data_IF_066988916484
#
_entry.id   IF_066988916484
#
_cell.length_a   1.000
_cell.length_b   1.000
_cell.length_c   1.000
_cell.angle_alpha   90.00
_cell.angle_beta   90.00
_cell.angle_gamma   90.00
#
_symmetry.space_group_name_H-M   'P 1'
#
loop_
_entity.id
_entity.type
_entity.pdbx_description
1 polymer ?
#
# COMPACT_ATOMS: atom_id res chain seq x y z
N UNK A 1 8.66 -20.81 11.98
CA UNK A 1 9.68 -20.07 12.16
C UNK A 1 9.49 -18.75 13.39
N UNK A 2 8.69 -17.69 13.16
CA UNK A 2 8.21 -16.72 13.80
C UNK A 2 7.59 -17.29 15.77
N UNK A 3 6.65 -18.10 15.22
CA UNK A 3 5.22 -18.66 16.22
C UNK A 3 6.08 -20.25 17.26
N UNK A 4 7.45 -20.59 16.65
CA UNK A 4 8.36 -21.21 17.27
C UNK A 4 9.50 -20.64 18.07
N UNK A 5 9.64 -19.47 17.62
CA UNK A 5 10.51 -19.09 18.25
C UNK A 5 9.91 -18.43 19.89
N UNK A 6 8.45 -18.03 19.64
CA UNK A 6 7.64 -18.06 20.83
C UNK A 6 7.69 -19.00 21.87
N UNK A 7 7.06 -19.89 21.21
CA UNK A 7 6.85 -21.20 22.33
C UNK A 7 7.80 -21.78 23.26
N UNK A 8 9.54 -21.72 22.03
CA UNK A 8 10.70 -21.64 22.32
C UNK A 8 11.33 -21.03 23.31
N UNK A 9 10.82 -19.37 23.92
CA UNK A 9 11.39 -18.76 24.50
C UNK A 9 11.93 -17.86 24.76
N UNK A 10 12.08 -17.21 23.00
CA UNK A 10 13.23 -16.53 22.63
C UNK A 10 12.86 -15.54 21.99
N UNK A 11 11.86 -15.33 22.46
CA UNK A 11 10.46 -14.24 21.79
C UNK A 11 9.71 -14.01 23.08
N UNK A 12 9.29 -12.79 23.42
CA UNK A 12 8.54 -12.51 24.62
C UNK A 12 7.22 -12.10 24.07
N UNK A 13 6.91 -11.68 22.67
CA UNK A 13 6.00 -10.46 22.06
C UNK A 13 6.18 -10.55 20.85
N UNK A 14 5.00 -10.91 19.74
CA UNK A 14 5.11 -10.52 18.35
C UNK A 14 3.78 -9.52 18.05
N UNK A 15 4.72 -8.97 17.91
CA UNK A 15 3.99 -7.33 17.22
C UNK A 15 3.91 -7.51 15.81
N UNK A 16 2.68 -7.30 14.81
CA UNK A 16 3.05 -7.33 13.60
C UNK A 16 2.47 -5.68 13.03
N UNK A 17 3.48 -5.03 12.11
CA UNK A 17 3.28 -4.18 11.48
C UNK A 17 2.73 -4.12 9.80
N UNK A 18 1.54 -3.96 9.46
CA UNK A 18 1.72 -3.60 8.03
C UNK A 18 0.45 -2.48 8.41
N UNK A 19 0.25 -2.35 6.61
CA UNK A 19 -0.35 -0.95 6.07
C UNK A 19 -2.16 -1.70 5.99
N UNK A 20 -2.65 -0.92 6.94
CA UNK A 20 -4.26 -1.07 6.86
C UNK A 20 -4.86 -0.38 6.17
N UNK A 21 -5.60 -0.85 4.98
CA UNK A 21 -6.64 -0.39 4.05
C UNK A 21 -7.98 0.10 4.95
N UNK A 22 -8.29 1.40 4.94
CA UNK A 22 -9.22 2.39 5.01
C UNK A 22 -9.84 2.84 3.94
N UNK A 23 -9.48 3.25 3.45
CA UNK A 23 -10.49 3.72 2.08
C UNK A 23 -9.18 4.06 0.63
N UNK A 24 -9.83 4.00 -0.77
CA UNK A 24 -8.75 4.42 -1.59
C UNK A 24 -7.84 5.49 -1.54
N UNK A 25 -8.34 6.39 -0.99
CA UNK A 25 -7.73 7.71 -0.47
C UNK A 25 -6.71 7.52 0.66
N UNK A 26 -6.89 6.98 2.09
CA UNK A 26 -6.14 6.76 3.11
C UNK A 26 -5.84 5.31 3.60
N UNK A 27 -4.56 5.42 3.55
CA UNK A 27 -4.13 3.88 4.55
C UNK A 27 -3.24 4.29 5.66
N UNK A 28 -3.68 3.54 6.84
CA UNK A 28 -3.37 3.56 8.37
C UNK A 28 -2.31 2.74 8.50
N UNK A 29 -1.23 3.38 9.04
CA UNK A 29 0.25 2.24 9.89
C UNK A 29 -1.06 1.17 10.97
N UNK A 30 -0.87 0.06 10.90
CA UNK A 30 -1.72 -1.36 12.03
C UNK A 30 -0.65 -1.51 12.70
N UNK A 31 -0.68 -1.48 14.47
CA UNK A 31 0.35 -2.29 14.85
C UNK A 31 -0.66 -3.01 15.70
N UNK A 32 -0.45 -4.43 15.54
CA UNK A 32 -1.34 -5.12 16.05
C UNK A 32 -0.41 -6.55 16.77
N UNK A 33 -0.60 -6.24 18.05
CA UNK A 33 0.00 -7.30 19.07
C UNK A 33 -0.47 -8.91 18.80
N UNK A 34 0.16 -9.88 17.99
CA UNK A 34 -0.33 -11.49 17.78
C UNK A 34 -0.39 -12.09 19.25
N UNK A 35 0.78 -12.14 19.87
CA UNK A 35 1.31 -12.67 20.44
C UNK A 35 1.85 -11.82 21.97
N UNK A 36 1.88 -12.25 22.77
CA UNK A 36 0.43 -12.79 23.84
C UNK A 36 -1.02 -12.25 23.46
N UNK A 37 -1.69 -13.09 23.39
CA UNK A 37 -3.24 -13.10 23.16
C UNK A 37 -4.06 -12.03 24.16
N UNK A 38 -4.12 -10.19 24.15
CA UNK A 38 -4.62 -9.79 25.21
C UNK A 38 -5.81 -9.87 24.86
N UNK A 39 -6.34 -10.36 26.03
CA UNK A 39 -7.83 -10.76 26.45
C UNK A 39 -8.40 -9.53 26.64
N UNK A 40 -8.38 -8.49 27.66
CA UNK A 40 -8.78 -7.62 28.01
C UNK A 40 -9.66 -6.88 26.53
N UNK A 41 -8.97 -6.80 25.14
CA UNK A 41 -9.63 -6.36 23.86
C UNK A 41 -11.06 -7.17 23.55
N UNK A 42 -11.04 -8.07 24.34
CA UNK A 42 -12.09 -8.92 23.80
C UNK A 42 -13.90 -8.48 24.49
N UNK A 43 -14.52 -8.05 23.83
CA UNK A 43 -15.60 -7.24 24.19
C UNK A 43 -16.64 -8.24 24.23
N UNK A 44 -16.92 -9.41 25.66
CA UNK A 44 -17.42 -10.15 25.56
C UNK A 44 -18.86 -9.76 25.61
N UNK A 45 -19.78 -9.75 24.95
CA UNK A 45 -21.06 -9.10 24.68
C UNK A 45 -21.56 -10.56 25.36
N UNK A 46 -22.64 -10.14 26.56
CA UNK A 46 -23.36 -10.88 27.77
C UNK A 46 -24.28 -11.75 27.40
N UNK A 47 -24.25 -11.90 25.50
CA UNK A 47 -25.69 -12.83 25.07
C UNK A 47 -24.36 -13.41 24.37
N UNK A 48 -23.79 -14.47 25.06
CA UNK A 48 -23.81 -15.91 24.57
C UNK A 48 -23.31 -17.07 25.45
N UNK A 49 -23.10 -17.50 26.28
CA UNK A 49 -23.13 -18.46 26.84
C UNK A 49 -23.23 -19.51 26.33
N UNK A 50 -23.42 -19.46 25.01
CA UNK A 50 -23.54 -20.89 24.58
C UNK A 50 -22.51 -22.18 24.86
N UNK A 51 -23.40 -22.57 25.65
CA UNK A 51 -22.42 -24.25 26.35
C UNK A 51 -22.27 -24.73 25.12
N UNK A 52 -21.02 -24.82 24.83
CA UNK A 52 -19.99 -25.49 23.54
C UNK A 52 -19.67 -26.84 24.66
N UNK A 53 -20.31 -27.86 23.93
CA UNK A 53 -19.82 -29.00 23.91
C UNK A 53 -18.52 -29.39 23.52
N UNK A 54 -17.28 -29.82 23.86
CA UNK A 54 -16.02 -29.75 23.09
C UNK A 54 -15.91 -31.29 23.50
N UNK A 55 -15.69 -31.80 22.30
CA UNK A 55 -15.89 -33.53 21.65
C UNK A 55 -13.96 -33.73 21.80
N UNK A 56 -13.12 -33.27 22.51
CA UNK A 56 -12.21 -34.19 22.75
C UNK A 56 -11.80 -34.79 23.92
N UNK A 57 -11.10 -35.90 24.33
CA UNK A 57 -10.43 -36.42 25.47
C UNK A 57 -9.51 -35.55 25.95
N UNK A 58 -9.17 -34.50 25.71
CA UNK A 58 -7.88 -33.77 25.88
C UNK A 58 -7.95 -31.72 25.30
N UNK A 59 -8.30 -31.60 26.20
CA UNK A 59 -8.61 -29.89 26.07
C UNK A 59 -7.44 -28.93 25.26
N UNK A 60 -6.37 -29.33 25.76
CA UNK A 60 -4.98 -28.53 25.86
C UNK A 60 -4.54 -29.12 23.65
N UNK A 61 -5.32 -29.54 23.33
CA UNK A 61 -4.90 -30.36 22.20
C UNK A 61 -5.56 -29.65 20.94
N UNK A 62 -6.90 -29.33 21.22
CA UNK A 62 -7.77 -28.79 20.43
C UNK A 62 -7.36 -26.89 21.00
N UNK A 63 -7.04 -26.13 21.98
CA UNK A 63 -6.55 -25.24 22.08
C UNK A 63 -5.37 -25.13 21.32
N UNK A 64 -4.40 -25.76 21.05
CA UNK A 64 -3.49 -25.85 20.67
C UNK A 64 -3.25 -25.67 18.72
N UNK A 65 -4.10 -26.28 18.19
CA UNK A 65 -4.76 -25.93 17.03
C UNK A 65 -5.40 -24.80 16.53
N UNK A 66 -6.81 -24.54 17.63
CA UNK A 66 -6.84 -22.95 17.86
C UNK A 66 -5.75 -21.79 17.50
N UNK A 67 -5.06 -22.07 18.35
CA UNK A 67 -3.74 -20.57 18.23
C UNK A 67 -3.00 -20.90 17.40
N UNK A 68 -2.43 -22.10 16.72
CA UNK A 68 -2.03 -22.09 15.56
C UNK A 68 -2.70 -21.56 14.22
N UNK A 69 -4.12 -21.97 14.27
CA UNK A 69 -5.17 -21.61 13.55
C UNK A 69 -5.23 -19.90 13.53
N UNK A 70 -5.43 -19.40 14.77
CA UNK A 70 -5.32 -17.82 15.13
C UNK A 70 -4.38 -16.66 14.32
N UNK A 71 -3.14 -17.96 14.53
CA UNK A 71 -1.83 -16.73 14.18
C UNK A 71 -1.55 -16.92 12.46
N UNK A 72 -2.22 -17.77 12.04
CA UNK A 72 -2.17 -18.31 10.23
C UNK A 72 -3.28 -17.36 9.71
N UNK A 73 -4.45 -17.28 10.40
CA UNK A 73 -4.90 -16.10 10.23
C UNK A 73 -4.85 -14.98 9.94
N UNK A 74 -4.30 -14.48 11.10
CA UNK A 74 -4.07 -12.88 11.82
C UNK A 74 -2.81 -12.44 10.69
N UNK A 75 -1.95 -13.29 10.50
CA UNK A 75 -1.09 -12.97 9.29
C UNK A 75 -1.65 -12.84 7.87
N UNK A 76 -2.21 -14.21 7.48
CA UNK A 76 -2.67 -13.64 6.24
C UNK A 76 -3.55 -12.75 6.08
N UNK A 77 -4.80 -12.26 6.76
CA UNK A 77 -5.51 -11.53 6.46
C UNK A 77 -4.61 -9.50 6.87
N UNK A 78 -3.76 -9.76 7.99
CA UNK A 78 -2.96 -8.66 7.69
C UNK A 78 -1.95 -8.27 6.07
N UNK A 79 -1.72 -9.42 5.70
CA UNK A 79 -0.61 -9.65 3.81
C UNK A 79 -2.27 -9.29 3.16
N UNK A 80 -3.38 -9.35 3.10
CA UNK A 80 -3.85 -8.90 1.79
C UNK A 80 -4.84 -7.35 2.29
N UNK A 81 -4.77 -7.32 3.40
CA UNK A 81 -5.27 -6.08 4.28
C UNK A 81 -3.90 -4.44 3.14
N UNK A 82 -2.46 -5.57 3.86
CA UNK A 82 -1.72 -4.26 3.19
C UNK A 82 -1.38 -4.35 1.52
N UNK A 83 -1.82 -5.46 1.04
CA UNK A 83 -1.76 -5.17 -0.53
C UNK A 83 -2.93 -4.88 -0.78
N UNK A 84 -4.55 -4.77 -0.07
CA UNK A 84 -5.14 -3.72 -0.72
C UNK A 84 -4.84 -2.38 -0.30
N UNK A 85 -4.38 -1.41 0.72
CA UNK A 85 -3.74 -0.66 1.29
C UNK A 85 -2.54 -0.39 0.40
N UNK A 86 -1.50 -0.93 -0.36
CA UNK A 86 -0.53 -0.90 -1.39
C UNK A 86 -1.16 -0.30 -2.31
N UNK A 87 -2.09 -0.98 -3.36
CA UNK A 87 -2.53 -1.00 -4.57
C UNK A 87 -3.06 0.15 -4.77
N UNK A 88 -4.08 0.29 -3.64
CA UNK A 88 -4.67 1.84 -3.60
C UNK A 88 -3.50 3.03 -3.49
N UNK A 89 -2.53 2.91 -2.54
CA UNK A 89 -1.59 4.30 -2.77
C UNK A 89 -0.92 4.04 -4.03
N UNK A 90 -0.37 3.08 -4.71
CA UNK A 90 0.22 3.02 -6.47
C UNK A 90 -0.99 3.71 -6.73
N UNK A 91 -2.04 3.08 -7.00
CA UNK A 91 -2.83 3.76 -7.93
C UNK A 91 -2.95 5.44 -7.64
N UNK A 92 -2.83 6.01 -6.87
CA UNK A 92 -2.99 7.63 -6.35
C UNK A 92 -1.70 8.13 -6.81
N UNK A 93 -0.84 6.99 -6.54
CA UNK A 93 0.80 7.91 -7.02
C UNK A 93 0.96 8.06 -8.38
N UNK A 94 0.40 7.14 -9.43
CA UNK A 94 0.47 6.77 -10.63
C UNK A 94 0.05 8.15 -11.46
N UNK A 95 -1.47 8.30 -10.80
CA UNK A 95 -2.48 9.50 -11.08
C UNK A 95 -1.95 10.51 -10.88
N UNK A 96 -1.08 11.32 -9.98
CA UNK A 96 -0.19 12.05 -9.54
C UNK A 96 0.72 12.25 -10.62
N UNK A 97 1.52 11.24 -10.86
CA UNK A 97 2.61 10.99 -12.04
C UNK A 97 1.74 11.58 -13.23
N UNK A 98 0.83 10.76 -13.38
CA UNK A 98 0.21 11.27 -14.65
C UNK A 98 -0.15 12.69 -14.91
N UNK A 99 -0.78 13.57 -14.19
CA UNK A 99 -1.23 14.60 -14.01
C UNK A 99 0.09 15.71 -14.06
N UNK A 100 1.41 15.07 -13.44
CA UNK A 100 2.41 16.05 -13.80
C UNK A 100 3.45 15.61 -15.23
N UNK A 101 3.04 14.86 -15.32
CA UNK A 101 3.41 14.49 -16.79
C UNK A 101 2.98 15.31 -17.86
N UNK A 102 1.16 15.28 -17.74
CA UNK A 102 0.71 16.14 -18.80
C UNK A 102 0.73 17.34 -18.59
N UNK A 103 1.21 17.67 -17.76
CA UNK A 103 1.08 19.45 -17.40
C UNK A 103 2.94 19.86 -18.11
N UNK A 104 3.52 18.66 -17.73
CA UNK A 104 5.09 19.07 -18.41
C UNK A 104 5.15 18.66 -20.00
N UNK A 105 4.20 18.08 -20.18
CA UNK A 105 3.73 17.84 -21.97
C UNK A 105 3.35 19.19 -22.63
N UNK A 106 2.33 20.00 -21.74
CA UNK A 106 1.91 21.21 -22.01
C UNK A 106 2.70 21.94 -22.03
N UNK A 107 3.87 22.51 -21.31
CA UNK A 107 4.51 23.45 -20.92
C UNK A 107 5.79 23.24 -22.54
N UNK A 108 5.89 21.95 -22.21
CA UNK A 108 6.67 21.59 -23.69
C UNK A 108 6.36 21.70 -24.95
N UNK A 109 5.25 21.28 -25.56
CA UNK A 109 4.71 21.81 -26.40
C UNK A 109 4.28 23.34 -26.81
N UNK A 110 4.33 24.08 -25.96
CA UNK A 110 4.43 25.61 -25.97
C UNK A 110 5.56 25.64 -26.45
N UNK A 111 6.87 25.76 -25.64
CA UNK A 111 8.17 25.74 -26.02
C UNK A 111 8.84 25.08 -27.51
N UNK A 112 8.21 23.64 -27.47
CA UNK A 112 8.48 23.71 -28.92
C UNK A 112 7.58 24.59 -29.65
N UNK A 113 6.40 24.96 -29.94
CA UNK A 113 6.05 25.32 -30.93
C UNK A 113 6.45 27.60 -31.07
N UNK A 114 6.96 27.54 -29.98
CA UNK A 114 7.77 29.23 -30.13
C UNK A 114 9.02 28.78 -30.72
N UNK A 115 9.83 28.16 -30.49
CA UNK A 115 11.22 27.38 -30.84
C UNK A 115 11.02 27.10 -32.76
N UNK A 116 10.05 26.83 -33.27
CA UNK A 116 9.68 25.98 -34.67
C UNK A 116 9.35 27.72 -35.19
N UNK A 117 8.56 28.42 -34.45
CA UNK A 117 8.07 30.32 -35.13
C UNK A 117 9.91 30.47 -35.05
N UNK A 118 10.02 30.53 -34.06
CA UNK A 118 11.45 31.83 -34.36
C UNK A 118 12.49 30.92 -35.51
N UNK A 119 12.64 29.52 -35.48
CA UNK A 119 13.34 28.77 -36.67
C UNK A 119 12.52 29.40 -37.82
N UNK A 120 11.39 29.42 -38.07
CA UNK A 120 10.45 29.50 -39.42
C UNK A 120 11.34 31.49 -40.08
N UNK A 121 10.99 32.04 -38.40
CA UNK A 121 11.57 33.53 -39.09
C UNK A 121 12.81 33.79 -39.10
N UNK A 122 14.13 32.90 -38.70
CA UNK A 122 14.97 32.99 -38.96
C UNK A 122 15.55 32.73 -40.71
N UNK A 123 15.09 31.54 -40.89
CA UNK A 123 15.26 30.92 -41.97
C UNK A 123 14.69 32.40 -43.10
N UNK A 124 13.38 32.78 -43.10
CA UNK A 124 12.88 34.03 -44.10
C UNK A 124 13.74 35.21 -44.29
N UNK A 125 14.35 35.54 -42.62
CA UNK A 125 15.23 36.30 -42.74
C UNK A 125 16.79 36.01 -43.89
N UNK A 126 16.90 35.09 -43.21
CA UNK A 126 17.99 33.97 -43.86
C UNK A 126 17.80 34.17 -45.21
N UNK A 127 16.90 34.14 -46.09
CA UNK A 127 16.82 34.16 -47.81
C UNK A 127 16.57 35.51 -47.78
N UNK A 128 15.85 36.18 -47.16
CA UNK A 128 15.75 37.24 -47.87
C UNK A 128 16.95 38.56 -47.25
N UNK A 129 17.74 38.53 -46.58
CA UNK A 129 19.19 38.72 -46.37
C UNK A 129 20.09 38.49 -47.82
N UNK A 130 19.92 37.18 -47.98
CA UNK A 130 20.54 36.05 -48.96
C UNK A 130 20.61 37.11 -50.62
N UNK A 131 19.01 37.13 -51.09
CA UNK A 131 18.55 37.55 -51.82
C UNK A 131 18.99 39.26 -52.02
N UNK A 132 18.49 40.41 -51.04
CA UNK A 132 19.33 41.32 -50.64
C UNK A 132 20.37 41.57 -51.13
N UNK A 133 21.53 41.02 -50.75
CA UNK A 133 23.27 41.00 -50.52
C UNK A 133 23.31 40.54 -52.57
N UNK A 134 22.77 40.12 -52.89
CA UNK A 134 22.57 39.66 -54.49
C UNK A 134 22.79 40.85 -55.67
N UNK A 135 21.26 41.68 -55.22
CA UNK A 135 21.19 43.23 -55.59
C UNK A 135 22.33 43.96 -55.83
#
# INVERSE_FOLDING_TARGET
>A
EVAESYVNGETDKIILIHNGYVNMITQEIREDQVLPVDSSKLVLDAVSTSELEVEPDDDDTLLDALVKRYIEYTMYYSLIDSLAAEHSARMQAMDAATSNAKEMVKELTVKYNKARQEAITTELIEIISGVESMK
#
